data_IF_045402934499
#
_entry.id   IF_045402934499
#
_cell.length_a   1.000
_cell.length_b   1.000
_cell.length_c   1.000
_cell.angle_alpha   90.00
_cell.angle_beta   90.00
_cell.angle_gamma   90.00
#
_symmetry.space_group_name_H-M   'P 1'
#
loop_
_entity.id
_entity.type
_entity.pdbx_description
1 polymer ?
#
# COMPACT_ATOMS: atom_id res chain seq x y z
N UNK A 1 45.83 20.72 -21.09
CA UNK A 1 46.10 19.35 -21.37
C UNK A 1 45.63 18.44 -19.75
N UNK A 2 44.13 18.77 -19.46
CA UNK A 2 44.18 17.75 -18.63
C UNK A 2 44.34 16.26 -18.70
N UNK A 3 45.17 15.88 -17.72
CA UNK A 3 45.89 14.92 -17.44
C UNK A 3 45.09 13.42 -17.41
N UNK A 4 45.31 12.63 -17.70
CA UNK A 4 44.43 10.89 -18.07
C UNK A 4 43.76 10.77 -16.81
N UNK A 5 44.29 11.44 -15.85
CA UNK A 5 44.02 11.17 -14.15
C UNK A 5 42.83 12.00 -13.55
N UNK A 6 42.87 13.57 -14.18
CA UNK A 6 41.93 14.13 -13.89
C UNK A 6 40.51 13.87 -14.93
N UNK A 7 40.53 13.16 -16.08
CA UNK A 7 39.35 12.67 -16.46
C UNK A 7 38.97 11.39 -16.01
N UNK A 8 39.62 10.29 -15.26
CA UNK A 8 39.14 9.51 -14.86
C UNK A 8 38.70 9.73 -13.27
N UNK A 9 38.76 10.50 -12.59
CA UNK A 9 38.21 11.01 -11.83
C UNK A 9 37.07 11.90 -11.66
N UNK A 10 37.45 12.72 -13.01
CA UNK A 10 35.58 13.00 -13.47
C UNK A 10 34.28 11.88 -13.49
N UNK A 11 35.24 10.73 -14.09
CA UNK A 11 34.35 9.75 -14.57
C UNK A 11 33.83 8.80 -13.62
N UNK A 12 34.61 8.77 -12.62
CA UNK A 12 34.05 7.66 -11.08
C UNK A 12 33.33 8.79 -10.21
N UNK A 13 33.38 10.13 -10.24
CA UNK A 13 32.24 10.99 -9.43
C UNK A 13 30.93 10.86 -10.33
N UNK A 14 30.57 10.93 -12.10
CA UNK A 14 29.68 10.73 -12.46
C UNK A 14 29.21 9.53 -12.35
N UNK A 15 29.98 8.26 -12.15
CA UNK A 15 29.70 7.05 -12.10
C UNK A 15 28.84 7.20 -10.44
N UNK A 16 28.92 7.49 -9.11
CA UNK A 16 28.65 7.92 -8.28
C UNK A 16 27.34 8.51 -8.18
N UNK A 17 27.57 9.67 -8.75
CA UNK A 17 26.15 10.57 -9.13
C UNK A 17 24.87 9.51 -9.53
N UNK A 18 25.42 9.62 -10.57
CA UNK A 18 24.84 8.44 -11.45
C UNK A 18 24.21 7.24 -10.99
N UNK A 19 24.77 6.23 -9.97
CA UNK A 19 24.33 5.42 -8.75
C UNK A 19 23.49 6.04 -8.11
N UNK A 20 23.91 7.52 -7.39
CA UNK A 20 22.72 7.73 -6.14
C UNK A 20 21.66 8.26 -6.95
N UNK A 21 21.17 8.73 -8.12
CA UNK A 21 20.07 9.23 -8.93
C UNK A 21 19.46 7.48 -9.26
N UNK A 22 19.88 6.46 -9.01
CA UNK A 22 18.92 5.02 -9.36
C UNK A 22 18.56 4.81 -7.92
N UNK A 23 17.96 5.97 -7.05
CA UNK A 23 17.44 5.60 -5.85
C UNK A 23 15.82 5.51 -6.60
N UNK A 24 15.80 4.17 -7.32
CA UNK A 24 14.18 3.78 -7.45
C UNK A 24 13.41 3.51 -5.94
N UNK A 25 13.13 4.80 -5.12
CA UNK A 25 12.17 4.73 -4.16
C UNK A 25 10.48 4.42 -5.00
N UNK A 26 9.82 3.16 -5.61
CA UNK A 26 8.53 3.38 -6.15
C UNK A 26 7.61 4.50 -5.09
N UNK A 27 7.69 5.71 -6.24
CA UNK A 27 6.96 7.15 -4.82
C UNK A 27 5.73 6.65 -5.07
N UNK A 28 5.17 7.19 -3.75
CA UNK A 28 3.75 7.32 -3.70
C UNK A 28 2.89 8.61 -4.42
N UNK A 29 2.40 8.57 -4.92
CA UNK A 29 1.94 10.27 -5.64
C UNK A 29 0.54 10.21 -4.85
N UNK A 30 -0.76 9.66 -5.13
CA UNK A 30 -1.78 9.87 -4.41
C UNK A 30 -2.09 8.25 -3.53
N UNK A 31 -3.33 8.52 -2.45
CA UNK A 31 -3.65 7.14 -2.05
C UNK A 31 -4.95 6.92 -2.61
N UNK A 32 -5.35 5.92 -3.05
CA UNK A 32 -7.32 5.51 -3.14
C UNK A 32 -7.74 4.98 -2.02
N UNK A 33 -8.21 5.91 -1.14
CA UNK A 33 -9.58 5.51 -0.18
C UNK A 33 -10.55 4.37 -0.84
N UNK A 34 -10.43 3.18 -0.74
CA UNK A 34 -11.76 2.15 -0.98
C UNK A 34 -12.65 1.97 0.08
N UNK A 35 -13.54 1.85 -0.52
CA UNK A 35 -14.96 1.79 1.08
C UNK A 35 -15.34 0.51 0.10
N UNK A 36 -16.45 -0.19 1.03
CA UNK A 36 -17.27 -1.31 0.17
C UNK A 36 -18.16 -1.24 1.01
N UNK A 37 -19.44 -1.76 -0.06
CA UNK A 37 -20.89 -1.71 0.61
C UNK A 37 -21.00 -2.77 0.61
N UNK A 38 -21.23 -3.59 2.12
CA UNK A 38 -21.43 -4.75 2.99
C UNK A 38 -22.86 -5.50 1.82
N UNK A 39 -23.97 -4.93 2.13
CA UNK A 39 -25.40 -5.15 1.10
C UNK A 39 -24.93 -5.77 -0.20
N UNK A 40 -24.13 -4.87 -0.79
CA UNK A 40 -23.15 -5.77 -2.56
C UNK A 40 -22.63 -6.83 -2.27
N UNK A 41 -21.85 -6.80 -1.31
CA UNK A 41 -20.85 -7.50 -1.35
C UNK A 41 -21.25 -8.87 -0.58
N UNK A 42 -22.44 -8.86 0.06
CA UNK A 42 -22.79 -10.06 0.40
C UNK A 42 -24.21 -10.69 -0.08
N UNK A 43 -24.69 -10.13 -1.37
CA UNK A 43 -25.51 -10.41 -2.10
C UNK A 43 -25.18 -11.20 -3.13
N UNK A 44 -23.73 -11.44 -3.31
CA UNK A 44 -23.18 -12.15 -4.31
C UNK A 44 -23.17 -13.54 -3.88
N UNK A 45 -23.25 -14.39 -5.33
CA UNK A 45 -23.29 -15.85 -5.39
C UNK A 45 -22.41 -16.49 -4.13
N UNK A 46 -21.25 -16.09 -3.85
CA UNK A 46 -20.34 -16.49 -2.88
C UNK A 46 -20.82 -16.40 -1.27
N UNK A 47 -21.88 -15.06 -1.28
CA UNK A 47 -22.14 -15.32 0.17
C UNK A 47 -21.12 -14.02 1.03
N UNK A 48 -21.13 -13.81 2.28
CA UNK A 48 -20.53 -13.33 2.87
C UNK A 48 -20.37 -13.93 4.37
N UNK A 49 -19.50 -13.76 5.39
CA UNK A 49 -19.23 -14.07 6.75
C UNK A 49 -19.24 -12.37 7.44
N UNK A 50 -20.29 -11.94 8.38
CA UNK A 50 -20.14 -10.78 9.35
C UNK A 50 -19.04 -11.17 10.44
N UNK A 51 -18.25 -10.23 10.70
CA UNK A 51 -17.71 -10.55 11.94
C UNK A 51 -18.35 -10.58 13.43
N UNK A 52 -17.98 -11.28 14.14
CA UNK A 52 -18.53 -11.54 15.35
C UNK A 52 -19.19 -10.51 16.25
N UNK A 53 -18.91 -9.53 16.29
CA UNK A 53 -20.09 -8.09 16.67
C UNK A 53 -21.16 -7.76 16.28
N UNK A 54 -21.70 -8.75 14.97
CA UNK A 54 -22.67 -8.98 14.73
C UNK A 54 -22.56 -8.07 13.15
N UNK A 55 -24.02 -8.23 12.51
CA UNK A 55 -24.36 -7.91 11.38
C UNK A 55 -23.89 -6.13 11.48
N UNK A 56 -23.01 -5.59 10.56
CA UNK A 56 -22.70 -4.21 10.73
C UNK A 56 -23.77 -3.66 10.11
N UNK A 57 -24.48 -2.41 10.04
CA UNK A 57 -25.50 -2.16 9.91
C UNK A 57 -25.27 -1.76 8.14
N UNK A 58 -26.48 -1.27 7.07
CA UNK A 58 -26.25 -0.70 5.81
C UNK A 58 -25.35 0.66 5.71
N UNK A 59 -23.93 0.25 5.71
CA UNK A 59 -23.32 1.38 6.18
C UNK A 59 -21.84 0.89 5.10
N UNK A 60 -21.24 2.05 4.37
CA UNK A 60 -19.93 1.71 4.01
C UNK A 60 -18.67 1.20 5.09
N UNK A 61 -17.76 0.84 4.63
CA UNK A 61 -17.03 0.48 6.21
C UNK A 61 -15.38 0.22 4.96
N UNK A 62 -14.15 0.51 5.41
CA UNK A 62 -13.13 0.44 4.75
C UNK A 62 -12.52 -0.78 4.28
N UNK A 63 -12.40 -0.61 3.13
CA UNK A 63 -11.66 -1.85 2.08
C UNK A 63 -10.42 -1.50 2.40
N UNK A 64 -10.04 -0.49 2.50
CA UNK A 64 -8.44 -0.32 2.32
C UNK A 64 -8.03 1.02 1.94
N UNK A 65 -6.90 1.41 2.39
CA UNK A 65 -6.12 2.35 1.77
C UNK A 65 -5.10 1.75 0.60
N UNK A 66 -5.27 2.38 -0.38
CA UNK A 66 -3.83 1.80 -1.59
C UNK A 66 -2.71 3.34 -1.77
N UNK A 67 -1.90 3.16 -1.94
CA UNK A 67 -0.74 3.75 -2.45
C UNK A 67 -0.83 3.74 -3.80
N UNK A 68 -0.75 4.69 -5.01
CA UNK A 68 -0.49 4.22 -6.12
C UNK A 68 0.54 5.68 -6.94
N UNK A 69 1.12 4.88 -8.03
CA UNK A 69 2.31 5.43 -8.80
C UNK A 69 1.29 6.27 -9.86
N UNK A 70 2.02 7.62 -10.08
CA UNK A 70 1.70 8.69 -11.15
C UNK A 70 1.21 8.12 -11.88
N UNK A 71 1.29 6.91 -12.77
CA UNK A 71 0.96 6.19 -13.20
C UNK A 71 -0.86 5.25 -13.45
N UNK A 72 -0.91 5.67 -11.56
CA UNK A 72 -2.21 4.88 -10.99
C UNK A 72 -1.82 3.20 -10.81
N UNK A 73 -0.83 2.92 -10.98
CA UNK A 73 -0.46 1.79 -10.70
C UNK A 73 -0.13 1.46 -9.20
N UNK A 74 -0.99 0.41 -8.56
CA UNK A 74 -1.26 0.13 -6.53
C UNK A 74 0.42 -0.78 -6.51
N UNK A 75 0.96 0.18 -5.69
CA UNK A 75 2.15 -0.03 -4.94
C UNK A 75 1.79 -1.22 -4.03
N UNK A 76 2.33 -2.59 -3.79
CA UNK A 76 2.26 -3.62 -3.20
C UNK A 76 3.24 -4.51 -2.32
N UNK A 77 3.21 -4.74 -1.60
CA UNK A 77 4.87 -5.35 -0.98
C UNK A 77 5.96 -4.87 -0.30
N UNK A 78 5.63 -3.59 -0.21
CA UNK A 78 7.12 -2.62 -0.94
C UNK A 78 8.30 -3.03 0.49
N UNK A 79 7.95 -3.45 1.58
CA UNK A 79 8.52 -3.84 2.80
C UNK A 79 8.05 -5.05 3.52
N UNK A 80 8.79 -6.04 3.14
CA UNK A 80 8.44 -7.61 3.25
C UNK A 80 9.01 -7.90 4.89
N UNK A 81 10.19 -7.16 5.06
CA UNK A 81 10.73 -7.49 6.72
C UNK A 81 10.05 -6.85 7.90
N UNK A 82 8.77 -6.03 7.53
CA UNK A 82 8.03 -4.82 8.47
C UNK A 82 6.63 -6.04 8.66
N UNK A 83 6.52 -6.52 9.30
CA UNK A 83 5.16 -7.29 9.82
C UNK A 83 4.21 -6.34 10.65
N UNK A 84 3.49 -6.22 10.46
CA UNK A 84 1.94 -5.71 11.64
C UNK A 84 2.17 -6.18 12.69
N UNK A 85 2.40 -4.67 13.21
CA UNK A 85 2.66 -5.04 14.73
C UNK A 85 1.27 -4.32 15.36
N UNK A 86 0.26 -4.45 16.06
CA UNK A 86 -1.21 -3.95 16.19
C UNK A 86 -0.92 -2.85 17.71
N UNK A 87 0.28 -3.07 18.41
CA UNK A 87 0.17 -2.58 19.42
C UNK A 87 0.63 -0.97 19.15
N UNK A 88 1.26 -0.59 17.96
CA UNK A 88 1.10 0.41 17.65
C UNK A 88 -0.90 1.06 17.28
N UNK A 89 -1.72 0.27 17.02
CA UNK A 89 -2.73 0.95 16.18
C UNK A 89 -3.97 1.02 17.77
N UNK A 90 -3.56 2.08 18.68
CA UNK A 90 -4.17 1.89 20.06
C UNK A 90 -5.44 2.71 19.71
N UNK A 91 -6.47 2.29 19.28
CA UNK A 91 -7.84 3.31 19.22
C UNK A 91 -8.89 3.14 17.89
N UNK A 92 -8.41 2.06 17.25
CA UNK A 92 -8.92 1.41 16.15
C UNK A 92 -10.18 0.64 16.44
N UNK A 93 -11.09 1.23 17.35
CA UNK A 93 -11.49 0.28 17.35
C UNK A 93 -13.48 0.93 17.01
N UNK A 94 -13.11 2.14 16.58
CA UNK A 94 -14.24 3.05 15.92
C UNK A 94 -14.83 2.42 14.21
N UNK A 95 -14.55 2.14 13.87
CA UNK A 95 -14.59 1.41 12.46
C UNK A 95 -14.90 0.02 12.19
N UNK A 96 -15.81 0.06 11.64
CA UNK A 96 -16.86 -1.38 11.47
C UNK A 96 -16.00 -2.21 10.50
N UNK A 97 -15.52 -3.28 10.53
CA UNK A 97 -14.87 -4.27 10.03
C UNK A 97 -15.74 -4.57 8.29
N UNK A 98 -14.85 -4.82 7.78
CA UNK A 98 -15.21 -4.88 6.29
C UNK A 98 -15.74 -6.65 6.34
N UNK A 99 -16.71 -6.96 5.42
CA UNK A 99 -17.45 -8.33 5.40
C UNK A 99 -16.41 -9.56 4.35
N UNK A 100 -16.03 -10.96 5.16
CA UNK A 100 -15.45 -11.38 4.71
C UNK A 100 -15.78 -12.38 3.42
N UNK A 101 -14.81 -12.52 2.52
CA UNK A 101 -15.46 -13.60 1.57
C UNK A 101 -15.80 -15.28 2.28
N UNK A 102 -16.62 -15.89 2.43
CA UNK A 102 -16.49 -17.06 3.45
C UNK A 102 -17.78 -18.00 2.82
N UNK A 103 -17.19 -19.71 2.47
CA UNK A 103 -17.79 -20.67 2.93
C UNK A 103 -18.35 -21.01 3.82
N UNK A 104 -19.00 -20.69 4.82
CA UNK A 104 -19.82 -21.91 5.71
C UNK A 104 -18.86 -22.76 6.31
#
# INVERSE_FOLDING_TARGET
>A
MASASSFQLMILVIQCLAALSVSHSTSVHFFLHAQVWAGSFCASEKGCCFPNTGMVSQEFTVHGLFPCSSSGTRLMNCDRGNSLDLSRLEGQSEYPPDPQTGRD
#
